data_IF_357343075797
#
_entry.id   IF_357343075797
#
_cell.length_a   1.000
_cell.length_b   1.000
_cell.length_c   1.000
_cell.angle_alpha   90.00
_cell.angle_beta   90.00
_cell.angle_gamma   90.00
#
_symmetry.space_group_name_H-M   'P 1'
#
loop_
_entity.id
_entity.type
_entity.pdbx_description
1 polymer ?
#
# COMPACT_ATOMS: atom_id res chain seq x y z
N UNK A 1 6.93 2.59 19.01
CA UNK A 1 5.71 4.17 18.83
C UNK A 1 4.61 3.13 18.35
N UNK A 2 3.66 3.42 18.66
CA UNK A 2 2.12 2.81 18.81
C UNK A 2 1.61 3.61 17.85
N UNK A 3 0.55 2.99 17.38
CA UNK A 3 -0.47 3.93 16.41
C UNK A 3 -2.10 3.98 16.54
N UNK A 4 -2.84 4.63 16.35
CA UNK A 4 -4.48 3.87 16.52
C UNK A 4 -4.96 3.03 15.50
N UNK A 5 -5.78 2.38 15.73
CA UNK A 5 -6.21 0.93 14.90
C UNK A 5 -7.12 1.15 14.13
N UNK A 6 -7.80 2.69 14.22
CA UNK A 6 -8.66 3.50 12.81
C UNK A 6 -8.16 4.77 12.81
N UNK A 7 -8.59 5.22 11.90
CA UNK A 7 -8.12 7.03 11.76
C UNK A 7 -8.88 7.87 12.11
N UNK A 8 -8.82 9.16 12.60
CA UNK A 8 -8.96 10.57 13.11
C UNK A 8 -10.59 10.75 12.87
N UNK A 9 -11.18 10.97 14.00
CA UNK A 9 -12.79 11.00 13.87
C UNK A 9 -13.16 9.95 14.21
N UNK A 10 -12.60 9.02 14.78
CA UNK A 10 -12.87 8.38 15.36
C UNK A 10 -13.76 8.01 16.61
N UNK A 11 -14.94 7.27 17.44
CA UNK A 11 -15.31 7.53 18.81
C UNK A 11 -15.29 5.91 19.06
N UNK A 12 -15.19 5.90 20.29
CA UNK A 12 -15.32 4.70 21.03
C UNK A 12 -17.13 4.24 20.99
N UNK A 13 -17.98 3.64 20.39
CA UNK A 13 -18.95 2.98 20.65
C UNK A 13 -19.39 2.31 21.55
N UNK A 14 -17.96 1.48 22.33
CA UNK A 14 -18.34 1.24 23.47
C UNK A 14 -16.88 0.66 23.78
N UNK A 15 -16.78 0.59 25.54
CA UNK A 15 -15.57 0.28 26.39
C UNK A 15 -15.14 -1.19 26.55
N UNK A 16 -13.94 -1.29 27.32
CA UNK A 16 -13.55 -2.15 27.95
C UNK A 16 -14.31 -2.28 29.28
N UNK A 17 -14.71 -3.63 29.88
CA UNK A 17 -15.30 -3.31 30.83
C UNK A 17 -16.55 -4.21 30.60
N UNK A 18 -17.47 -4.44 31.90
CA UNK A 18 -18.76 -5.15 32.49
C UNK A 18 -19.80 -4.67 31.39
N UNK A 19 -20.60 -5.40 30.59
CA UNK A 19 -21.46 -5.08 29.91
C UNK A 19 -22.93 -6.25 29.77
N UNK A 20 -24.15 -5.51 30.49
CA UNK A 20 -25.06 -6.28 30.60
C UNK A 20 -24.79 -8.06 31.46
N UNK A 21 -24.21 -7.89 32.10
CA UNK A 21 -24.37 -9.50 32.19
C UNK A 21 -22.90 -10.77 31.62
N UNK A 22 -22.24 -9.75 31.21
CA UNK A 22 -21.37 -10.41 30.41
C UNK A 22 -19.66 -9.02 30.57
N UNK A 23 -18.82 -9.93 30.42
CA UNK A 23 -17.59 -8.84 30.01
C UNK A 23 -17.06 -8.66 28.49
N UNK A 24 -16.73 -7.18 28.47
CA UNK A 24 -16.23 -6.98 26.76
C UNK A 24 -14.82 -6.71 27.05
N UNK A 25 -14.01 -7.46 26.19
CA UNK A 25 -12.11 -7.70 26.84
C UNK A 25 -11.78 -6.72 25.70
N UNK A 26 -12.20 -6.09 25.04
CA UNK A 26 -11.66 -4.90 23.79
C UNK A 26 -12.46 -3.41 24.33
N UNK A 27 -12.35 -2.99 23.20
CA UNK A 27 -12.82 -1.12 23.07
C UNK A 27 -12.87 -1.33 21.40
N UNK A 28 -14.42 -1.13 21.15
CA UNK A 28 -14.75 -1.06 20.08
C UNK A 28 -15.19 0.58 19.28
N UNK A 29 -13.98 0.48 17.95
CA UNK A 29 -14.10 1.90 17.13
C UNK A 29 -15.00 1.86 16.09
N UNK A 30 -15.90 2.99 16.10
CA UNK A 30 -16.38 3.29 14.88
C UNK A 30 -16.10 4.78 14.40
N UNK A 31 -17.99 5.17 13.68
CA UNK A 31 -17.23 6.73 13.72
C UNK A 31 -18.97 7.70 13.58
N UNK A 32 -19.25 8.10 13.59
CA UNK A 32 -20.45 9.13 13.40
C UNK A 32 -20.97 9.02 11.92
N UNK A 33 -21.66 8.61 11.36
CA UNK A 33 -22.51 8.37 10.11
C UNK A 33 -21.95 7.29 9.59
N UNK A 34 -21.39 6.01 10.83
CA UNK A 34 -21.51 4.13 10.41
C UNK A 34 -19.53 4.26 9.55
N UNK A 35 -19.10 2.75 10.05
CA UNK A 35 -17.51 2.80 9.58
C UNK A 35 -17.08 1.91 9.17
N UNK A 36 -18.41 1.40 8.39
CA UNK A 36 -18.15 0.09 7.25
C UNK A 36 -17.54 0.14 6.11
N UNK A 37 -16.07 -0.47 5.86
CA UNK A 37 -15.58 -0.31 4.92
C UNK A 37 -14.01 0.52 5.56
N UNK A 38 -14.27 1.09 6.49
CA UNK A 38 -13.22 1.91 6.74
C UNK A 38 -11.66 1.19 7.35
N UNK A 39 -10.41 1.88 6.49
CA UNK A 39 -9.35 1.09 7.11
C UNK A 39 -8.49 1.36 8.42
N UNK A 40 -8.23 -0.28 8.96
CA UNK A 40 -7.68 -0.48 9.97
C UNK A 40 -6.44 -0.45 10.11
N UNK A 41 -5.63 -0.31 10.67
CA UNK A 41 -4.37 -0.28 10.90
C UNK A 41 -3.43 -1.01 12.24
N UNK A 42 -2.05 -1.79 11.54
CA UNK A 42 -1.65 -2.32 12.56
C UNK A 42 -1.36 -1.28 14.23
N UNK A 43 -1.67 -1.44 15.42
CA UNK A 43 -1.37 -0.49 16.10
C UNK A 43 0.24 -0.37 16.63
N UNK A 44 0.66 -1.28 16.32
CA UNK A 44 2.06 -1.70 16.49
C UNK A 44 2.42 -2.75 15.57
N UNK A 45 4.11 -2.63 15.22
CA UNK A 45 4.74 -3.55 14.72
C UNK A 45 4.87 -5.28 15.11
N UNK A 46 4.79 -6.04 14.05
CA UNK A 46 5.15 -7.49 14.67
C UNK A 46 4.76 -8.25 13.19
N UNK A 47 4.05 -9.79 13.75
CA UNK A 47 4.46 -10.71 12.97
C UNK A 47 2.85 -11.55 12.66
N UNK A 48 1.74 -11.12 11.43
CA UNK A 48 0.43 -11.83 11.82
C UNK A 48 0.59 -12.89 12.13
N UNK A 49 -0.06 -13.17 13.27
CA UNK A 49 -0.15 -14.87 13.62
C UNK A 49 -1.69 -15.29 13.51
N UNK A 50 -2.45 -14.73 13.26
CA UNK A 50 -4.00 -15.45 12.62
C UNK A 50 -4.08 -13.99 11.66
N UNK A 51 -5.18 -14.48 10.81
CA UNK A 51 -6.06 -13.62 9.89
C UNK A 51 -7.04 -14.30 8.85
N UNK A 52 -8.45 -14.38 9.12
CA UNK A 52 -9.50 -14.83 8.78
C UNK A 52 -10.60 -15.14 9.35
N UNK A 53 -11.71 -16.33 9.57
CA UNK A 53 -12.56 -16.33 10.32
C UNK A 53 -12.47 -16.62 11.46
N UNK A 54 -13.06 -16.56 12.58
CA UNK A 54 -13.13 -15.98 13.85
C UNK A 54 -14.82 -16.54 14.88
N UNK A 55 -14.72 -17.74 15.73
CA UNK A 55 -15.92 -17.26 16.48
C UNK A 55 -15.35 -16.77 17.29
N UNK A 56 -17.08 -15.88 17.27
CA UNK A 56 -17.00 -14.51 18.04
C UNK A 56 -16.47 -13.06 17.28
N UNK A 57 -15.84 -13.02 16.34
CA UNK A 57 -15.46 -11.85 15.72
C UNK A 57 -15.83 -11.60 14.39
N UNK A 58 -16.22 -13.25 13.89
CA UNK A 58 -16.37 -12.78 12.15
C UNK A 58 -15.34 -13.56 11.83
N UNK A 59 -14.70 -12.08 11.40
CA UNK A 59 -13.05 -12.21 10.68
C UNK A 59 -12.23 -11.61 11.66
N UNK A 60 -11.04 -11.76 11.77
CA UNK A 60 -10.22 -11.09 12.46
C UNK A 60 -8.93 -11.14 11.93
N UNK A 61 -8.27 -10.32 12.65
CA UNK A 61 -6.26 -10.01 12.37
C UNK A 61 -5.76 -10.55 13.91
N UNK A 62 -4.98 -10.64 14.08
CA UNK A 62 -4.13 -11.32 15.42
C UNK A 62 -2.99 -10.70 14.86
N UNK A 63 -1.92 -9.67 15.43
CA UNK A 63 -0.11 -9.33 15.30
C UNK A 63 0.24 -9.37 16.81
N UNK A 64 1.36 -10.82 16.48
CA UNK A 64 2.47 -10.81 17.74
C UNK A 64 3.48 -9.82 17.69
N UNK A 65 3.70 -9.30 18.90
CA UNK A 65 4.58 -7.82 18.65
C UNK A 65 6.09 -8.10 19.42
N UNK A 66 7.29 -7.79 18.38
CA UNK A 66 8.21 -8.28 19.12
C UNK A 66 8.94 -7.62 20.53
N UNK A 67 9.83 -8.52 21.16
CA UNK A 67 9.97 -8.00 22.36
C UNK A 67 10.92 -6.78 22.25
N UNK A 68 11.67 -6.41 21.51
CA UNK A 68 12.46 -5.06 20.93
C UNK A 68 11.19 -4.00 20.87
N UNK A 69 9.13 -4.01 20.57
CA UNK A 69 7.97 -3.00 20.26
C UNK A 69 7.38 -3.14 21.72
N UNK A 70 8.28 -4.33 22.65
CA UNK A 70 7.40 -4.07 23.98
C UNK A 70 6.46 -5.06 24.02
N UNK A 71 6.35 -6.29 23.64
CA UNK A 71 5.80 -7.88 23.10
C UNK A 71 4.56 -8.01 23.71
N UNK A 72 3.57 -9.36 23.52
CA UNK A 72 2.34 -9.23 23.41
C UNK A 72 1.29 -9.06 22.02
N UNK A 73 0.32 -9.08 22.37
CA UNK A 73 -0.45 -9.11 21.18
C UNK A 73 -1.69 -8.35 21.00
N UNK A 74 -2.08 -7.91 19.32
CA UNK A 74 -2.96 -6.98 19.42
C UNK A 74 -4.34 -8.20 18.08
N UNK A 75 -5.51 -7.83 18.94
CA UNK A 75 -6.52 -8.83 18.02
C UNK A 75 -7.28 -7.04 17.45
N UNK A 76 -7.88 -7.25 15.97
CA UNK A 76 -8.48 -6.65 15.13
C UNK A 76 -10.00 -7.37 14.88
N UNK A 77 -11.02 -7.59 15.54
CA UNK A 77 -12.07 -8.24 15.03
C UNK A 77 -13.46 -7.28 14.05
N UNK A 78 -14.21 -8.01 13.54
CA UNK A 78 -15.04 -7.61 12.57
C UNK A 78 -14.59 -6.98 11.32
N UNK A 79 -13.35 -7.16 11.10
CA UNK A 79 -12.45 -6.56 9.69
C UNK A 79 -12.34 -8.01 9.04
N UNK A 80 -12.34 -7.98 7.41
CA UNK A 80 -11.74 -8.29 6.54
C UNK A 80 -10.35 -7.85 6.16
N UNK A 81 -9.46 -9.09 6.69
CA UNK A 81 -8.32 -9.30 6.53
C UNK A 81 -7.58 -8.64 5.22
N UNK A 82 -6.81 -7.88 5.02
CA UNK A 82 -5.60 -7.51 3.89
C UNK A 82 -4.10 -8.21 4.01
N UNK A 83 -4.12 -8.64 5.05
CA UNK A 83 -2.78 -9.23 5.69
C UNK A 83 -2.89 -10.61 5.87
N UNK A 84 -1.72 -11.85 5.93
CA UNK A 84 -2.12 -13.23 6.12
C UNK A 84 -1.29 -13.49 7.38
N UNK A 85 -1.23 -14.81 7.72
CA UNK A 85 -0.47 -15.32 8.92
C UNK A 85 0.94 -15.56 8.18
N UNK A 86 1.83 -14.75 9.10
CA UNK A 86 3.19 -15.20 8.68
C UNK A 86 3.48 -13.62 8.25
N UNK A 87 2.80 -12.74 7.93
CA UNK A 87 3.24 -11.49 7.13
C UNK A 87 3.97 -10.53 8.42
N UNK A 88 5.01 -10.08 8.30
CA UNK A 88 5.29 -8.67 8.70
C UNK A 88 4.61 -7.69 8.40
N UNK A 89 4.48 -6.99 9.82
CA UNK A 89 3.71 -5.41 9.72
C UNK A 89 4.56 -4.35 10.47
N UNK A 90 4.39 -3.79 9.93
CA UNK A 90 4.91 -1.95 10.67
C UNK A 90 3.84 -1.25 11.42
N UNK A 91 4.30 -0.82 11.85
CA UNK A 91 3.27 0.40 13.06
C UNK A 91 3.05 1.56 12.42
N UNK A 92 1.40 1.43 11.84
CA UNK A 92 0.87 2.19 11.09
C UNK A 92 0.51 1.81 9.79
N UNK A 93 0.85 0.33 9.69
CA UNK A 93 0.36 -0.46 8.23
C UNK A 93 -0.90 -0.58 8.46
N UNK A 94 -1.87 -0.19 6.81
CA UNK A 94 -3.21 -0.95 6.57
C UNK A 94 -2.79 -2.34 7.01
N UNK A 95 -3.56 -2.46 7.19
CA UNK A 95 -3.76 -4.20 7.90
C UNK A 95 -5.19 -4.94 7.36
N UNK A 96 -6.51 -4.50 7.19
CA UNK A 96 -7.42 -4.54 7.08
C UNK A 96 -8.26 -3.55 6.90
N UNK A 97 -9.77 -3.56 6.67
CA UNK A 97 -10.95 -3.12 6.59
C UNK A 97 -12.20 -3.05 7.53
N UNK A 98 -13.07 -2.42 8.11
CA UNK A 98 -14.25 -2.64 9.02
C UNK A 98 -15.04 -3.50 7.95
N UNK A 99 -15.28 -4.46 8.25
CA UNK A 99 -16.44 -5.76 7.52
C UNK A 99 -17.70 -4.32 7.33
N UNK A 100 -18.22 -4.43 6.33
CA UNK A 100 -19.53 -3.85 5.79
C UNK A 100 -20.61 -4.75 6.14
N UNK A 101 -20.40 -6.13 5.91
CA UNK A 101 -21.94 -7.10 6.26
C UNK A 101 -22.02 -7.15 7.80
N UNK A 102 -23.06 -6.69 8.36
CA UNK A 102 -23.15 -6.60 9.85
C UNK A 102 -23.90 -8.24 10.57
N UNK A 103 -24.30 -9.01 9.66
CA UNK A 103 -24.14 -10.48 10.04
C UNK A 103 -22.67 -10.73 10.41
N UNK A 104 -21.95 -10.05 10.50
CA UNK A 104 -20.55 -10.96 10.44
C UNK A 104 -20.24 -10.17 11.93
N UNK A 105 -20.40 -9.87 12.43
CA UNK A 105 -20.81 -9.09 13.80
C UNK A 105 -21.66 -8.98 15.00
N UNK A 106 -22.67 -10.43 14.71
CA UNK A 106 -23.80 -10.63 15.59
C UNK A 106 -25.12 -9.15 15.50
N UNK A 107 -24.97 -8.88 14.15
CA UNK A 107 -26.03 -7.88 13.57
C UNK A 107 -26.10 -6.74 14.31
N UNK A 108 -24.84 -6.24 14.99
CA UNK A 108 -24.34 -4.96 14.89
C UNK A 108 -23.74 -3.53 14.18
N UNK A 109 -24.25 -2.67 14.01
CA UNK A 109 -23.50 -1.64 12.81
C UNK A 109 -21.79 -2.13 12.72
N UNK A 110 -21.36 -1.89 11.72
CA UNK A 110 -19.97 -2.46 11.52
C UNK A 110 -19.14 -1.49 12.51
N UNK A 111 -18.53 -2.01 13.41
CA UNK A 111 -17.14 -1.12 14.03
C UNK A 111 -15.91 -2.48 13.94
N UNK A 112 -15.10 -1.54 14.46
CA UNK A 112 -13.54 -2.11 15.07
C UNK A 112 -13.69 -2.54 16.83
N UNK A 113 -13.50 -4.00 16.44
CA UNK A 113 -13.35 -4.58 18.20
C UNK A 113 -12.09 -5.08 18.21
N UNK A 114 -11.31 -3.89 18.98
CA UNK A 114 -9.79 -4.05 19.25
C UNK A 114 -9.40 -4.77 20.59
N UNK A 115 -8.43 -5.34 20.69
CA UNK A 115 -7.95 -6.22 21.99
C UNK A 115 -6.46 -5.75 22.04
N UNK A 116 -6.28 -5.48 23.22
CA UNK A 116 -4.55 -5.79 23.65
C UNK A 116 -4.53 -6.89 24.49
N UNK A 117 -3.56 -7.65 24.67
CA UNK A 117 -3.27 -8.76 24.94
C UNK A 117 -1.45 -8.59 25.79
N UNK A 118 -1.08 -8.67 26.82
CA UNK A 118 0.49 -8.73 27.66
C UNK A 118 1.00 -9.93 26.94
N UNK A 119 0.86 -10.62 26.36
CA UNK A 119 2.09 -11.88 26.16
C UNK A 119 1.44 -12.39 24.83
N UNK A 120 0.63 -13.28 24.91
CA UNK A 120 0.07 -13.76 23.87
C UNK A 120 -1.58 -13.64 23.81
N UNK A 121 -2.28 -14.19 22.40
CA UNK A 121 -3.77 -14.35 22.97
C UNK A 121 -4.09 -15.08 23.96
N UNK A 122 -4.82 -14.53 25.03
CA UNK A 122 -5.11 -15.11 25.92
C UNK A 122 -7.09 -15.61 25.97
N UNK A 123 -7.51 -16.75 26.63
CA UNK A 123 -8.88 -16.71 27.13
C UNK A 123 -9.41 -15.27 27.94
N UNK A 124 -10.70 -14.69 28.65
CA UNK A 124 -10.48 -13.92 29.28
C UNK A 124 -10.03 -13.84 30.58
N UNK A 125 -9.63 -12.89 31.23
CA UNK A 125 -8.96 -12.91 32.49
C UNK A 125 -7.93 -11.41 32.33
N UNK A 126 -6.93 -11.86 33.39
CA UNK A 126 -6.34 -10.33 33.45
C UNK A 126 -4.96 -10.08 32.66
N UNK A 127 -4.60 -11.26 31.48
CA UNK A 127 -3.81 -10.74 30.42
C UNK A 127 -4.28 -10.39 29.16
N UNK A 128 -5.90 -9.78 29.25
CA UNK A 128 -6.62 -9.26 27.87
C UNK A 128 -6.66 -7.62 28.71
N UNK A 129 -5.67 -6.60 28.25
CA UNK A 129 -5.58 -5.05 28.73
C UNK A 129 -6.83 -4.00 28.85
N UNK A 130 -7.01 -3.65 28.72
CA UNK A 130 -7.68 -2.35 28.54
C UNK A 130 -6.98 -1.61 27.47
N UNK A 131 -7.48 -1.87 26.23
CA UNK A 131 -6.62 -0.78 24.92
C UNK A 131 -6.72 0.83 25.02
N UNK A 132 -7.44 1.59 25.51
CA UNK A 132 -7.33 2.86 26.13
C UNK A 132 -5.73 3.30 27.01
N UNK A 133 -5.78 2.55 27.75
CA UNK A 133 -4.33 3.60 28.73
C UNK A 133 -3.08 2.64 27.36
N UNK A 134 -3.33 1.76 26.64
CA UNK A 134 -2.31 1.30 26.01
C UNK A 134 -1.81 1.77 24.73
N UNK A 135 -3.35 2.76 24.12
CA UNK A 135 -2.78 3.88 23.07
C UNK A 135 -3.15 4.72 23.54
N UNK A 136 -2.68 5.43 24.64
CA UNK A 136 -2.66 6.33 25.52
C UNK A 136 -0.99 7.00 24.93
N UNK A 137 -1.28 7.95 23.62
CA UNK A 137 -0.05 8.97 23.27
C UNK A 137 0.15 8.55 21.90
N UNK A 138 -0.68 7.37 21.37
CA UNK A 138 -0.47 6.62 19.92
C UNK A 138 -0.38 7.61 19.07
N UNK A 139 0.35 7.66 18.05
CA UNK A 139 0.32 8.39 16.55
C UNK A 139 -1.35 8.15 16.02
N UNK A 140 -1.71 9.06 15.42
CA UNK A 140 -2.69 9.01 14.16
C UNK A 140 -2.22 8.09 12.98
N UNK A 141 -2.72 7.07 12.74
CA UNK A 141 -2.41 6.45 11.52
C UNK A 141 -2.83 7.92 10.06
N UNK A 142 -1.81 8.12 9.39
CA UNK A 142 -2.02 8.99 8.32
C UNK A 142 -3.16 8.87 7.51
N UNK A 143 -3.91 10.16 7.53
CA UNK A 143 -4.99 10.26 6.71
C UNK A 143 -4.22 10.43 5.78
N UNK A 144 -4.72 9.85 4.46
CA UNK A 144 -4.13 10.31 3.46
C UNK A 144 -4.04 11.25 2.73
N UNK A 145 -2.76 12.24 3.28
CA UNK A 145 -2.46 13.05 1.88
C UNK A 145 -2.47 13.11 0.95
N UNK A 146 -3.37 14.13 -0.21
CA UNK A 146 -3.49 13.53 -1.96
C UNK A 146 -2.06 14.20 -2.04
N UNK A 147 -1.68 12.76 -2.33
CA UNK A 147 -0.02 12.75 -3.30
C UNK A 147 0.94 12.67 -2.35
N UNK A 148 0.76 12.17 -0.74
CA UNK A 148 2.03 11.56 -0.17
C UNK A 148 2.07 9.76 -0.49
N UNK A 149 3.18 9.51 -1.39
CA UNK A 149 3.16 7.92 -1.01
C UNK A 149 3.56 7.64 -0.50
N UNK A 150 2.43 7.14 0.88
CA UNK A 150 2.93 5.97 1.32
C UNK A 150 4.16 4.96 0.94
N UNK A 151 5.30 5.00 2.22
CA UNK A 151 6.10 4.01 2.23
C UNK A 151 5.67 2.76 2.74
N UNK A 152 4.10 2.16 1.75
CA UNK A 152 4.02 0.68 1.92
C UNK A 152 4.90 -0.13 1.45
N UNK A 153 5.61 -1.22 1.80
CA UNK A 153 6.48 -1.92 1.34
C UNK A 153 6.31 -2.61 -0.22
N UNK A 154 5.34 -1.75 -0.67
CA UNK A 154 5.36 -2.41 -1.93
C UNK A 154 3.93 -1.06 -3.13
N UNK A 155 4.12 -1.37 -4.09
CA UNK A 155 2.87 -0.96 -4.96
C UNK A 155 1.81 -0.83 -4.40
N UNK A 156 0.79 0.42 -4.55
CA UNK A 156 -0.68 -0.15 -3.57
C UNK A 156 -1.73 -0.16 -4.69
N UNK A 157 -2.43 -1.13 -4.91
CA UNK A 157 -3.13 -1.99 -5.98
C UNK A 157 -4.15 -0.81 -5.73
N UNK A 158 -5.92 -1.18 -6.41
CA UNK A 158 -6.40 -0.75 -6.29
C UNK A 158 -7.40 -1.63 -6.13
N UNK A 159 -7.18 -3.03 -6.00
CA UNK A 159 -7.74 -3.96 -5.18
C UNK A 159 -6.86 -5.42 -4.47
N UNK A 160 -6.79 -5.69 -3.30
CA UNK A 160 -5.78 -6.67 -3.11
C UNK A 160 -7.04 -8.01 -2.29
N UNK A 161 -7.25 -8.98 -2.90
CA UNK A 161 -7.38 -10.59 -2.46
C UNK A 161 -6.51 -11.02 -2.40
N UNK A 162 -5.69 -11.80 -1.05
CA UNK A 162 -4.69 -12.23 -1.28
C UNK A 162 -5.32 -13.61 -1.62
N UNK A 163 -4.32 -14.63 -2.45
CA UNK A 163 -4.44 -16.17 -2.98
C UNK A 163 -3.13 -16.85 -1.87
N UNK A 164 -3.98 -17.77 -1.63
CA UNK A 164 -3.33 -19.13 -0.75
C UNK A 164 -2.41 -19.93 -1.57
N UNK A 165 -2.58 -19.86 -2.89
CA UNK A 165 -1.62 -20.65 -3.29
C UNK A 165 -0.52 -19.98 -3.23
N UNK A 166 0.47 -20.23 -2.94
CA UNK A 166 2.05 -19.63 -2.99
C UNK A 166 2.82 -20.83 -2.01
N UNK A 167 4.36 -20.82 -2.70
CA UNK A 167 4.97 -21.67 -1.89
C UNK A 167 5.44 -20.99 -0.53
N UNK A 168 5.22 -19.88 0.08
CA UNK A 168 5.44 -19.52 1.37
C UNK A 168 6.75 -17.71 1.13
N UNK A 169 6.99 -17.50 2.33
CA UNK A 169 7.64 -16.66 2.34
C UNK A 169 8.98 -16.05 1.19
N UNK A 170 8.95 -14.98 0.47
CA UNK A 170 10.43 -14.79 0.26
C UNK A 170 11.21 -13.07 0.61
N UNK A 171 12.59 -13.11 0.48
CA UNK A 171 13.00 -11.90 0.31
C UNK A 171 12.78 -11.09 -1.27
N UNK A 172 11.59 -10.14 -1.50
CA UNK A 172 11.47 -9.71 -2.93
C UNK A 172 12.79 -9.06 -3.73
N UNK A 173 13.73 -8.64 -2.73
CA UNK A 173 15.07 -8.15 -3.47
C UNK A 173 16.08 -9.08 -3.62
N UNK A 174 16.01 -10.06 -3.71
CA UNK A 174 16.39 -11.48 -4.19
C UNK A 174 15.86 -11.81 -5.77
N UNK A 175 14.40 -11.36 -5.97
CA UNK A 175 13.63 -11.61 -7.58
C UNK A 175 14.53 -10.84 -8.34
N UNK A 176 14.99 -11.32 -9.55
CA UNK A 176 15.81 -10.69 -10.90
C UNK A 176 15.08 -10.85 -11.72
N UNK A 177 13.42 -11.12 -11.94
CA UNK A 177 12.91 -11.07 -13.07
C UNK A 177 11.26 -10.69 -12.65
N UNK A 178 11.03 -9.76 -13.71
CA UNK A 178 9.32 -9.25 -13.87
C UNK A 178 9.05 -10.40 -14.65
N UNK A 179 7.78 -11.21 -14.68
CA UNK A 179 7.34 -11.89 -15.83
C UNK A 179 6.21 -11.70 -16.07
N UNK A 180 5.71 -11.52 -17.37
CA UNK A 180 4.64 -11.08 -18.06
C UNK A 180 3.49 -12.59 -18.45
N UNK A 181 2.52 -12.18 -17.86
CA UNK A 181 1.48 -13.71 -18.04
C UNK A 181 0.32 -12.80 -18.47
N UNK A 182 -0.61 -13.61 -19.36
CA UNK A 182 -1.82 -13.84 -19.54
C UNK A 182 -2.59 -14.33 -18.52
N UNK A 183 -3.98 -14.17 -18.52
CA UNK A 183 -4.98 -14.93 -17.39
C UNK A 183 -5.48 -16.36 -18.79
N UNK A 184 -5.67 -16.04 -19.98
CA UNK A 184 -6.32 -16.72 -20.39
C UNK A 184 -8.05 -16.64 -20.85
N UNK A 185 -8.03 -15.70 -20.07
CA UNK A 185 -9.42 -15.47 -20.04
C UNK A 185 -9.60 -14.08 -21.05
N UNK A 186 -11.36 -13.66 -20.77
CA UNK A 186 -11.51 -12.43 -21.50
C UNK A 186 -10.92 -11.21 -21.28
N UNK A 187 -10.40 -10.09 -21.84
CA UNK A 187 -9.78 -9.24 -21.62
C UNK A 187 -11.30 -7.96 -20.89
N UNK A 188 -12.35 -8.18 -21.54
CA UNK A 188 -13.51 -7.81 -20.41
C UNK A 188 -13.90 -8.22 -19.50
N UNK A 189 -13.12 -9.33 -18.56
CA UNK A 189 -13.47 -9.72 -17.21
C UNK A 189 -12.96 -8.64 -16.20
N UNK A 190 -13.02 -8.87 -14.56
CA UNK A 190 -13.07 -7.76 -14.31
C UNK A 190 -11.74 -8.35 -13.07
N UNK A 191 -10.91 -7.88 -12.69
CA UNK A 191 -10.13 -7.64 -11.88
C UNK A 191 -10.13 -8.24 -10.48
N UNK A 192 -11.49 -8.04 -9.66
CA UNK A 192 -12.12 -8.30 -8.74
C UNK A 192 -12.36 -9.84 -8.99
N UNK A 193 -13.11 -10.28 -10.25
CA UNK A 193 -13.43 -11.72 -10.55
C UNK A 193 -12.17 -12.52 -10.75
N UNK A 194 -10.88 -12.17 -11.46
CA UNK A 194 -9.36 -12.98 -11.34
C UNK A 194 -9.06 -13.31 -10.16
N UNK A 195 -8.92 -11.96 -9.20
CA UNK A 195 -8.73 -12.13 -7.94
C UNK A 195 -9.13 -13.30 -7.06
N UNK A 196 -10.89 -13.02 -6.88
CA UNK A 196 -11.90 -13.98 -6.34
C UNK A 196 -11.68 -15.71 -6.78
N UNK A 197 -11.47 -15.78 -8.10
CA UNK A 197 -11.43 -17.19 -8.31
C UNK A 197 -9.69 -17.75 -7.90
N UNK A 198 -8.53 -16.70 -7.87
CA UNK A 198 -7.13 -17.17 -7.52
C UNK A 198 -7.35 -17.38 -5.74
N UNK A 199 -8.17 -16.77 -5.39
CA UNK A 199 -8.38 -16.64 -3.62
C UNK A 199 -8.80 -18.36 -3.44
N UNK A 200 -9.23 -19.29 -4.41
CA UNK A 200 -9.61 -20.37 -3.77
C UNK A 200 -8.91 -21.25 -4.03
N UNK A 201 -8.37 -21.69 -3.01
CA UNK A 201 -7.06 -23.08 -3.04
C UNK A 201 -6.84 -24.28 -4.11
N UNK A 202 -8.32 -24.13 -4.73
CA UNK A 202 -8.83 -25.01 -5.96
C UNK A 202 -7.99 -24.35 -7.38
N UNK A 203 -7.68 -23.24 -7.38
CA UNK A 203 -7.51 -22.83 -8.55
C UNK A 203 -5.97 -23.28 -8.98
N UNK A 204 -5.12 -23.50 -7.38
CA UNK A 204 -3.80 -23.89 -7.86
C UNK A 204 -2.84 -22.82 -8.54
N UNK A 205 -3.24 -21.97 -8.32
CA UNK A 205 -2.45 -20.78 -9.62
C UNK A 205 -2.83 -19.20 -8.96
N UNK A 206 -1.69 -18.86 -9.21
CA UNK A 206 -1.44 -17.24 -8.37
C UNK A 206 -0.53 -16.57 -8.86
N UNK A 207 -1.12 -15.71 -9.10
CA UNK A 207 0.20 -14.18 -9.39
C UNK A 207 0.42 -12.90 -8.24
N UNK A 208 1.66 -12.10 -8.91
CA UNK A 208 1.57 -11.20 -7.68
C UNK A 208 1.02 -10.18 -8.11
N UNK A 209 0.72 -9.63 -9.11
CA UNK A 209 0.07 -8.61 -9.56
C UNK A 209 -0.83 -8.51 -10.71
N UNK A 210 -2.15 -8.47 -10.70
CA UNK A 210 -2.96 -8.12 -11.92
C UNK A 210 -3.58 -7.44 -12.30
N UNK A 211 -3.62 -6.93 -14.32
CA UNK A 211 -4.09 -5.96 -14.92
C UNK A 211 -4.88 -5.91 -15.46
N UNK A 212 -6.45 -5.17 -15.49
CA UNK A 212 -7.34 -5.30 -16.07
C UNK A 212 -7.50 -4.45 -17.26
N UNK A 213 -8.07 -5.02 -18.15
CA UNK A 213 -8.30 -4.09 -19.44
C UNK A 213 -8.77 -2.83 -19.39
N UNK A 214 -9.14 -2.47 -18.23
CA UNK A 214 -9.98 -0.63 -17.68
C UNK A 214 -8.42 -0.12 -16.70
N UNK A 215 -7.08 -0.66 -17.09
CA UNK A 215 -6.28 -0.65 -16.07
C UNK A 215 -6.19 -0.15 -14.91
N UNK A 216 -7.17 -1.34 -14.24
CA UNK A 216 -7.32 -1.09 -12.57
C UNK A 216 -6.30 -2.50 -12.22
N UNK A 217 -5.63 -2.22 -11.07
CA UNK A 217 -4.27 -2.85 -10.29
C UNK A 217 -4.57 -3.78 -9.51
N UNK A 218 -4.86 -5.31 -9.74
CA UNK A 218 -5.26 -6.48 -8.61
C UNK A 218 -3.70 -6.41 -8.10
N UNK A 219 -3.99 -7.33 -6.45
CA UNK A 219 -2.94 -7.59 -5.79
C UNK A 219 -3.28 -8.90 -5.36
N UNK A 220 -2.46 -10.39 -5.97
CA UNK A 220 -3.11 -11.47 -5.88
C UNK A 220 -2.06 -12.11 -4.70
N UNK A 221 -0.92 -11.69 -4.77
CA UNK A 221 0.05 -11.77 -3.94
C UNK A 221 1.23 -10.85 -3.63
N UNK A 222 1.15 -10.53 -1.97
CA UNK A 222 2.55 -9.67 -1.77
C UNK A 222 3.53 -10.59 -1.86
N UNK A 223 4.03 -9.09 -2.56
CA UNK A 223 5.49 -9.65 -2.88
C UNK A 223 6.70 -10.53 -2.26
N UNK A 224 6.70 -10.56 -0.85
CA UNK A 224 6.95 -11.29 -0.06
C UNK A 224 6.73 -12.63 -0.04
N UNK A 225 5.63 -13.00 -1.08
CA UNK A 225 5.97 -14.70 -1.33
C UNK A 225 5.77 -15.35 -2.33
N UNK A 226 6.06 -16.61 -2.68
CA UNK A 226 6.28 -16.82 -3.84
C UNK A 226 5.18 -17.58 -4.29
N UNK A 227 4.49 -16.76 -5.55
CA UNK A 227 3.72 -17.15 -6.45
C UNK A 227 3.40 -18.31 -7.23
N UNK A 228 2.58 -19.11 -7.21
CA UNK A 228 2.75 -20.50 -8.16
C UNK A 228 1.77 -20.05 -9.60
N UNK A 229 2.58 -19.65 -10.30
CA UNK A 229 2.49 -19.04 -11.74
C UNK A 229 3.09 -19.56 -12.84
N UNK A 230 4.33 -19.96 -12.84
CA UNK A 230 5.53 -20.09 -13.69
C UNK A 230 6.45 -21.37 -13.53
N UNK A 231 6.11 -22.59 -12.73
CA UNK A 231 6.75 -23.20 -11.91
C UNK A 231 8.38 -23.14 -11.52
N UNK A 232 8.87 -23.66 -10.97
CA UNK A 232 10.30 -23.79 -10.28
C UNK A 232 11.26 -23.34 -11.29
N UNK A 233 12.47 -23.12 -11.81
CA UNK A 233 12.88 -21.90 -10.47
C UNK A 233 12.22 -20.70 -10.82
N UNK A 234 11.15 -20.28 -11.62
CA UNK A 234 10.79 -19.14 -12.27
C UNK A 234 9.82 -18.44 -11.21
N UNK A 235 9.21 -18.82 -10.29
CA UNK A 235 8.49 -18.77 -9.59
C UNK A 235 9.18 -17.82 -7.97
N UNK A 236 10.06 -18.18 -8.09
CA UNK A 236 11.30 -17.82 -6.99
C UNK A 236 11.97 -17.11 -6.97
N UNK A 237 12.61 -16.79 -8.50
CA UNK A 237 13.35 -15.89 -9.50
C UNK A 237 12.62 -14.79 -9.93
N UNK A 238 11.15 -14.56 -9.63
CA UNK A 238 10.62 -13.32 -10.63
C UNK A 238 9.50 -12.76 -10.05
N UNK A 239 8.94 -11.83 -9.97
CA UNK A 239 7.86 -11.19 -9.45
C UNK A 239 6.85 -11.22 -10.91
N UNK A 240 5.21 -11.49 -10.51
CA UNK A 240 4.64 -12.22 -11.64
C UNK A 240 3.30 -11.12 -12.04
N UNK A 241 3.51 -10.72 -12.72
CA UNK A 241 2.58 -9.39 -13.59
C UNK A 241 1.70 -10.19 -14.52
N UNK A 242 0.49 -10.29 -14.16
CA UNK A 242 -0.64 -11.08 -15.38
C UNK A 242 -1.61 -9.76 -16.00
N UNK A 243 -1.66 -9.70 -16.83
CA UNK A 243 -2.48 -9.03 -18.20
C UNK A 243 -4.05 -9.57 -18.20
N UNK A 244 -5.18 -9.17 -18.12
CA UNK A 244 -6.32 -9.93 -18.40
C UNK A 244 -6.37 -10.11 -19.82
N UNK A 245 -6.32 -10.94 -20.53
CA UNK A 245 -6.36 -10.77 -22.17
C UNK A 245 -6.07 -12.51 -22.26
N UNK A 246 -5.78 -12.75 -23.56
CA UNK A 246 -5.45 -13.76 -24.40
C UNK A 246 -3.91 -14.03 -25.00
N UNK A 247 -3.00 -14.75 -24.89
CA UNK A 247 -1.82 -14.80 -25.99
C UNK A 247 -2.23 -14.73 -27.02
N UNK A 248 -3.18 -15.40 -27.15
CA UNK A 248 -3.60 -15.16 -29.29
C UNK A 248 -4.31 -13.73 -29.84
N UNK A 249 -3.85 -13.24 -28.71
CA UNK A 249 -4.60 -11.80 -29.12
C UNK A 249 -3.92 -10.73 -30.41
N UNK A 250 -4.14 -9.93 -31.42
CA UNK A 250 -3.10 -9.81 -32.35
C UNK A 250 -2.95 -8.47 -31.46
N UNK A 251 -1.63 -7.68 -32.28
CA UNK A 251 -0.66 -6.54 -31.71
C UNK A 251 -1.87 -5.20 -31.51
N UNK A 252 -2.86 -5.21 -32.46
CA UNK A 252 -3.81 -4.03 -32.59
C UNK A 252 -4.72 -4.49 -31.46
N UNK A 253 -5.09 -5.55 -31.08
CA UNK A 253 -6.03 -6.34 -30.20
C UNK A 253 -5.34 -4.96 -28.85
N UNK A 254 -4.19 -5.68 -28.27
CA UNK A 254 -3.25 -5.22 -27.24
C UNK A 254 -3.50 -3.58 -27.31
N UNK A 255 -2.87 -3.04 -28.38
CA UNK A 255 -2.93 -1.52 -28.96
C UNK A 255 -4.33 -0.89 -28.32
N UNK A 256 -5.06 -1.62 -28.61
CA UNK A 256 -6.61 -1.16 -28.26
C UNK A 256 -6.71 -0.96 -26.88
N UNK A 257 -6.00 -1.36 -25.93
CA UNK A 257 -6.28 -0.97 -24.62
C UNK A 257 -4.57 -0.51 -23.74
N UNK A 258 -4.96 1.22 -24.30
CA UNK A 258 -3.45 1.52 -23.56
C UNK A 258 -3.18 1.71 -22.13
N UNK A 259 -4.88 1.82 -21.16
CA UNK A 259 -4.72 2.11 -19.60
C UNK A 259 -4.16 0.51 -19.13
N UNK A 260 -4.37 -0.62 -19.90
CA UNK A 260 -3.93 -1.78 -19.33
C UNK A 260 -2.41 -2.21 -19.80
N UNK A 261 -1.80 -1.55 -20.79
CA UNK A 261 -0.47 -1.11 -20.80
C UNK A 261 0.51 -0.69 -20.21
N UNK A 262 -0.19 1.08 -19.64
CA UNK A 262 0.11 1.78 -18.61
C UNK A 262 0.11 1.42 -17.65
N UNK A 263 -0.98 0.86 -16.67
CA UNK A 263 -1.07 -0.02 -15.46
C UNK A 263 0.53 -1.12 -15.33
N UNK A 264 0.41 -1.61 -16.54
CA UNK A 264 1.55 -3.24 -16.68
C UNK A 264 2.86 -2.15 -16.30
N UNK A 265 3.06 -0.75 -17.03
CA UNK A 265 3.87 -0.02 -17.05
C UNK A 265 4.35 0.91 -15.53
N UNK A 266 3.14 0.94 -14.54
CA UNK A 266 3.29 1.62 -13.95
C UNK A 266 4.07 0.44 -12.91
N UNK A 267 3.49 -0.66 -12.53
CA UNK A 267 3.82 -2.32 -11.65
C UNK A 267 5.49 -2.48 -11.91
N UNK A 268 5.67 -2.24 -13.48
CA UNK A 268 6.90 -2.47 -13.87
C UNK A 268 8.52 -1.56 -13.29
N UNK A 269 7.57 -0.02 -13.69
CA UNK A 269 8.26 0.76 -12.49
C UNK A 269 8.58 1.14 -11.23
N UNK A 270 7.62 0.52 -10.82
CA UNK A 270 7.89 0.31 -9.13
C UNK A 270 8.59 -1.03 -8.82
N UNK A 271 8.72 -2.08 -9.43
CA UNK A 271 9.45 -2.81 -9.10
C UNK A 271 11.10 -2.64 -9.24
N UNK A 272 11.02 -2.15 -10.76
CA UNK A 272 12.38 -1.39 -10.75
C UNK A 272 13.08 -0.92 -9.74
N UNK A 273 12.17 0.21 -9.21
CA UNK A 273 12.46 1.34 -8.52
C UNK A 273 12.71 0.49 -6.80
N UNK A 274 11.63 -0.30 -6.21
CA UNK A 274 12.18 -1.25 -5.19
C UNK A 274 13.42 -2.09 -5.08
N UNK A 275 13.48 -3.16 -6.34
CA UNK A 275 14.22 -4.25 -6.32
C UNK A 275 15.10 -3.96 -7.35
N UNK A 276 15.38 -3.32 -8.16
CA UNK A 276 16.19 -2.83 -8.93
C UNK A 276 16.38 -3.90 -10.78
N UNK A 277 15.08 -4.36 -10.80
CA UNK A 277 14.90 -5.21 -11.86
C UNK A 277 15.05 -4.50 -13.14
N UNK A 278 15.85 -5.02 -14.07
CA UNK A 278 15.93 -3.88 -15.13
C UNK A 278 15.03 -3.97 -16.34
N UNK A 279 14.60 -2.67 -16.75
CA UNK A 279 13.52 -2.48 -17.62
C UNK A 279 13.39 -2.77 -18.76
N UNK A 280 13.87 -4.06 -19.61
CA UNK A 280 14.51 -4.74 -20.38
C UNK A 280 13.98 -5.70 -20.89
N UNK A 281 13.60 -6.08 -21.97
CA UNK A 281 13.06 -7.25 -22.46
C UNK A 281 14.17 -8.40 -22.26
N UNK A 282 14.63 -9.14 -21.43
CA UNK A 282 15.48 -10.99 -21.97
C UNK A 282 14.46 -11.88 -22.16
N UNK A 283 15.54 -12.94 -22.95
CA UNK A 283 15.22 -14.34 -23.49
C UNK A 283 15.33 -14.89 -22.83
N UNK A 284 15.06 -16.93 -22.82
CA UNK A 284 14.54 -17.77 -21.97
C UNK A 284 16.25 -17.50 -21.42
N UNK A 285 17.50 -17.86 -22.47
CA UNK A 285 18.79 -18.06 -22.74
C UNK A 285 19.23 -16.98 -21.81
N UNK A 286 18.94 -15.98 -21.46
CA UNK A 286 19.59 -14.95 -20.70
C UNK A 286 19.35 -15.17 -19.38
N UNK A 287 17.80 -15.21 -18.88
CA UNK A 287 17.35 -15.45 -17.81
C UNK A 287 18.05 -16.63 -17.33
N UNK A 288 18.60 -18.00 -17.82
CA UNK A 288 19.02 -18.97 -17.12
C UNK A 288 20.59 -18.61 -17.48
N UNK A 289 21.12 -17.62 -17.70
CA UNK A 289 22.53 -17.29 -17.61
C UNK A 289 22.91 -16.12 -16.75
N UNK A 290 21.63 -16.33 -15.93
CA UNK A 290 21.84 -15.52 -14.35
C UNK A 290 21.49 -13.67 -15.29
N UNK A 291 20.98 -13.53 -16.04
CA UNK A 291 20.30 -12.13 -16.00
C UNK A 291 18.75 -11.51 -15.50
N UNK A 292 19.13 -10.48 -15.22
CA UNK A 292 17.74 -9.79 -14.47
C UNK A 292 16.95 -9.17 -15.88
N UNK A 293 16.10 -8.99 -15.73
CA UNK A 293 15.17 -8.22 -16.82
C UNK A 293 13.40 -8.60 -16.36
N UNK A 294 13.14 -8.32 -17.78
CA UNK A 294 11.62 -8.89 -17.76
C UNK A 294 11.62 -9.75 -19.27
N UNK A 295 10.67 -10.86 -18.51
CA UNK A 295 10.21 -11.94 -19.86
C UNK A 295 9.09 -12.56 -19.98
N UNK A 296 8.27 -13.09 -21.06
CA UNK A 296 7.04 -13.79 -20.61
C UNK A 296 7.08 -14.86 -20.25
N UNK A 297 5.89 -16.07 -19.97
CA UNK A 297 5.92 -17.17 -19.78
C UNK A 297 6.87 -18.03 -20.06
N UNK A 298 6.41 -17.99 -21.54
CA UNK A 298 7.01 -18.39 -22.89
C UNK A 298 9.00 -18.31 -22.80
N UNK A 299 9.06 -17.19 -22.12
CA UNK A 299 10.82 -17.25 -22.01
C UNK A 299 11.39 -18.00 -21.16
N UNK A 300 10.37 -18.30 -19.90
CA UNK A 300 10.27 -19.01 -18.95
C UNK A 300 10.57 -20.72 -19.30
N UNK A 301 9.80 -21.20 -19.73
CA UNK A 301 9.65 -22.58 -20.47
C UNK A 301 10.72 -22.57 -21.11
N UNK A 302 10.95 -21.61 -22.26
CA UNK A 302 12.05 -21.93 -22.74
C UNK A 302 13.61 -21.89 -21.99
N UNK A 303 13.56 -21.40 -21.00
CA UNK A 303 14.93 -21.11 -19.86
C UNK A 303 14.79 -22.45 -18.76
N UNK A 304 14.02 -23.24 -18.66
CA UNK A 304 13.44 -24.18 -17.64
C UNK A 304 12.95 -25.47 -17.77
N UNK A 305 11.62 -25.53 -18.86
CA UNK A 305 10.92 -26.04 -19.35
C UNK A 305 9.79 -26.74 -17.65
N UNK A 306 9.46 -25.89 -16.95
CA UNK A 306 8.91 -25.87 -15.93
C UNK A 306 7.43 -26.63 -16.22
N UNK A 307 6.92 -25.71 -16.97
CA UNK A 307 5.68 -25.58 -17.97
C UNK A 307 5.89 -25.75 -19.04
N UNK A 308 4.61 -25.75 -20.06
CA UNK A 308 4.29 -25.82 -21.56
C UNK A 308 3.57 -24.81 -21.94
N UNK A 309 3.25 -23.52 -20.64
CA UNK A 309 2.68 -22.37 -21.32
C UNK A 309 2.94 -21.37 -22.37
N UNK A 310 2.76 -20.82 -22.78
CA UNK A 310 3.01 -19.72 -23.89
C UNK A 310 2.67 -18.06 -24.03
N UNK A 311 2.28 -17.71 -23.00
CA UNK A 311 1.56 -16.56 -23.01
C UNK A 311 3.01 -15.71 -22.44
N UNK A 312 3.09 -14.51 -22.67
CA UNK A 312 1.33 -13.57 -23.01
C UNK A 312 1.22 -13.60 -24.91
N UNK A 313 2.24 -14.58 -25.75
CA UNK A 313 2.58 -14.36 -26.84
C UNK A 313 3.14 -14.04 -27.89
N UNK A 314 3.17 -14.32 -29.01
CA UNK A 314 4.20 -13.38 -29.95
C UNK A 314 4.06 -11.84 -30.20
N UNK A 315 2.82 -11.72 -30.27
CA UNK A 315 1.86 -10.46 -30.56
C UNK A 315 1.88 -9.08 -29.47
N UNK A 316 2.22 -9.55 -28.50
CA UNK A 316 2.37 -8.98 -27.31
C UNK A 316 3.66 -7.71 -27.57
N UNK A 317 3.19 -6.12 -27.15
CA UNK A 317 3.49 -5.45 -27.33
C UNK A 317 4.65 -5.09 -26.65
N UNK A 318 5.46 -5.54 -26.59
CA UNK A 318 6.97 -5.50 -25.43
C UNK A 318 7.17 -4.32 -25.83
N UNK A 319 7.49 -3.74 -27.29
CA UNK A 319 8.09 -2.40 -27.30
C UNK A 319 7.39 -1.32 -26.35
N UNK A 320 6.23 -1.09 -26.83
CA UNK A 320 5.33 -0.44 -26.25
C UNK A 320 4.85 -0.08 -25.11
N UNK A 321 5.29 -1.66 -24.30
CA UNK A 321 4.81 -1.80 -22.70
C UNK A 321 6.51 -0.93 -22.14
N UNK A 322 7.55 -1.22 -22.34
CA UNK A 322 8.61 -0.88 -22.02
C UNK A 322 9.15 0.32 -22.22
N UNK A 323 8.67 0.70 -23.31
CA UNK A 323 8.77 2.44 -24.09
C UNK A 323 7.90 3.47 -22.66
N UNK A 324 6.77 2.65 -22.18
CA UNK A 324 5.87 3.27 -21.66
C UNK A 324 6.65 3.48 -20.24
N UNK A 325 7.40 2.30 -19.94
CA UNK A 325 8.27 2.24 -18.36
C UNK A 325 9.35 3.83 -18.87
N UNK A 326 9.42 4.69 -19.32
CA UNK A 326 10.39 5.57 -19.55
C UNK A 326 9.84 6.92 -19.30
N UNK A 327 8.41 6.96 -19.38
CA UNK A 327 7.13 7.89 -19.34
C UNK A 327 7.01 8.18 -18.11
N UNK A 328 7.13 9.40 -17.51
CA UNK A 328 6.75 9.69 -16.55
C UNK A 328 5.02 10.13 -16.03
N UNK A 329 4.15 9.41 -14.57
CA UNK A 329 3.04 9.46 -14.20
C UNK A 329 2.19 10.99 -15.06
N UNK A 330 2.74 12.15 -15.32
CA UNK A 330 2.67 13.47 -15.80
C UNK A 330 2.21 12.70 -17.73
N UNK A 331 2.71 11.98 -18.09
CA UNK A 331 2.74 12.01 -19.44
C UNK A 331 2.18 10.63 -19.83
N UNK A 332 0.90 9.83 -18.70
CA UNK A 332 0.48 8.95 -18.64
C UNK A 332 -0.90 9.41 -18.33
N UNK A 333 -1.64 10.91 -18.29
CA UNK A 333 -2.30 11.27 -17.74
C UNK A 333 -3.61 11.94 -19.16
N UNK A 334 -5.09 11.81 -19.09
CA UNK A 334 -5.54 12.14 -19.93
C UNK A 334 -5.69 13.94 -20.13
N UNK A 335 -6.25 14.25 -21.14
CA UNK A 335 -6.16 15.50 -21.01
C UNK A 335 -7.76 15.95 -19.96
N UNK A 336 -7.90 15.41 -19.74
CA UNK A 336 -8.93 15.42 -18.87
C UNK A 336 -8.28 15.82 -16.88
N UNK A 337 -7.36 14.73 -17.07
CA UNK A 337 -6.92 13.95 -15.87
C UNK A 337 -5.76 15.34 -15.64
N UNK A 338 -5.24 15.86 -16.75
CA UNK A 338 -3.90 16.83 -16.75
C UNK A 338 -4.74 18.41 -16.56
N UNK A 339 -6.40 18.62 -17.30
CA UNK A 339 -6.59 19.49 -17.08
C UNK A 339 -7.25 19.46 -15.61
N UNK A 340 -7.69 18.82 -15.05
CA UNK A 340 -8.11 18.90 -13.43
C UNK A 340 -6.81 19.07 -12.54
N UNK A 341 -5.93 18.36 -13.15
CA UNK A 341 -4.98 18.71 -11.71
C UNK A 341 -4.17 20.45 -12.35
N UNK A 342 -4.32 20.49 -13.66
CA UNK A 342 -4.10 22.20 -13.06
C UNK A 342 -5.13 22.78 -13.11
N UNK A 343 -6.13 22.71 -13.09
CA UNK A 343 -7.19 23.29 -12.64
C UNK A 343 -7.30 23.05 -10.47
N UNK A 344 -7.14 21.84 -10.12
CA UNK A 344 -6.23 21.69 -8.73
C UNK A 344 -4.95 22.45 -8.57
N UNK A 345 -3.90 22.51 -9.31
CA UNK A 345 -2.95 23.47 -9.08
C UNK A 345 -3.33 25.39 -9.00
N UNK A 346 -4.45 25.54 -9.96
CA UNK A 346 -4.64 27.37 -9.92
C UNK A 346 -5.47 27.01 -8.91
N UNK A 347 -6.29 26.17 -8.33
CA UNK A 347 -7.04 26.57 -7.27
C UNK A 347 -6.44 26.67 -6.02
N UNK A 348 -5.62 25.63 -5.82
CA UNK A 348 -4.49 25.71 -4.71
C UNK A 348 -3.35 26.77 -4.83
N UNK A 349 -3.25 27.53 -5.88
CA UNK A 349 -2.06 28.30 -5.80
C UNK A 349 -2.64 30.06 -5.60
N UNK A 350 -3.82 30.05 -5.83
CA UNK A 350 -4.93 31.17 -6.01
C UNK A 350 -5.20 31.51 -4.39
N UNK A 351 -5.53 30.50 -3.49
CA UNK A 351 -5.97 30.67 -1.93
C UNK A 351 -4.34 31.10 -1.18
N UNK A 352 -3.49 30.57 -1.50
CA UNK A 352 -2.29 30.98 -0.72
C UNK A 352 -0.56 31.90 -1.53
N UNK A 353 -0.89 33.05 -1.91
CA UNK A 353 -0.61 33.38 -2.73
C UNK A 353 1.38 33.28 -1.58
N UNK A 354 2.08 32.70 -2.72
CA UNK A 354 3.61 32.35 -1.54
C UNK A 354 4.37 34.00 -0.96
N UNK A 355 4.64 33.87 0.33
CA UNK A 355 5.81 35.40 0.54
C UNK A 355 7.08 34.60 1.21
N UNK A 356 7.43 33.78 -0.22
CA UNK A 356 9.27 33.35 -0.31
C UNK A 356 9.68 34.39 -0.34
N UNK A 357 10.40 35.37 0.85
CA UNK A 357 11.12 36.28 0.27
C UNK A 357 12.39 36.41 -0.30
N UNK A 358 12.64 34.48 -0.67
CA UNK A 358 13.94 34.50 -1.57
C UNK A 358 13.89 34.27 -2.83
N UNK A 359 14.69 35.53 -3.51
CA UNK A 359 14.86 35.63 -4.79
C UNK A 359 16.00 36.79 -5.29
N UNK A 360 17.10 36.91 -4.96
CA UNK A 360 17.97 37.77 -5.38
C UNK A 360 18.07 37.24 -7.42
N UNK A 361 17.75 36.30 -7.59
CA UNK A 361 17.83 36.09 -8.67
C UNK A 361 16.62 35.56 -9.68
N UNK A 362 15.98 36.30 -10.42
CA UNK A 362 14.82 36.54 -11.51
C UNK A 362 14.82 34.77 -12.18
N UNK A 363 16.04 34.15 -12.53
CA UNK A 363 15.79 32.73 -13.11
C UNK A 363 15.61 31.61 -12.51
N UNK A 364 15.66 31.66 -10.89
CA UNK A 364 15.82 30.25 -10.02
C UNK A 364 14.28 30.21 -10.22
N UNK A 365 13.64 28.88 -10.24
CA UNK A 365 12.24 28.53 -9.70
C UNK A 365 11.73 28.88 -8.56
N UNK A 366 10.71 29.77 -7.98
CA UNK A 366 10.22 29.50 -7.07
C UNK A 366 9.57 28.88 -6.04
N UNK A 367 10.51 28.51 -4.83
CA UNK A 367 9.76 27.60 -4.38
C UNK A 367 8.16 27.62 -3.98
N UNK A 368 6.71 27.29 -4.19
CA UNK A 368 5.60 27.15 -4.24
C UNK A 368 5.16 26.21 -3.00
N UNK A 369 4.02 26.57 -2.67
CA UNK A 369 3.26 25.70 -1.55
C UNK A 369 2.97 24.64 -2.09
N UNK A 370 2.80 24.49 -3.48
CA UNK A 370 2.54 23.53 -4.14
C UNK A 370 3.93 22.70 -4.74
N UNK A 371 5.14 23.11 -4.81
CA UNK A 371 6.39 21.98 -4.68
C UNK A 371 6.58 21.47 -3.52
N UNK A 372 6.20 22.14 -2.20
CA UNK A 372 6.20 21.68 -0.59
C UNK A 372 5.06 20.29 -0.53
N UNK A 373 4.21 20.45 -1.52
CA UNK A 373 2.95 19.91 -1.07
C UNK A 373 3.01 18.85 -2.51
N UNK A 374 3.46 18.77 -3.29
CA UNK A 374 3.40 18.36 -4.23
C UNK A 374 5.01 17.19 -4.53
N UNK A 375 5.53 17.04 -4.01
CA UNK A 375 6.74 16.87 -3.73
C UNK A 375 7.85 16.47 -4.82
N UNK A 376 7.64 17.55 -6.12
CA UNK A 376 8.30 17.65 -7.35
C UNK A 376 9.78 17.90 -7.38
N UNK A 377 10.68 17.96 -6.63
CA UNK A 377 11.74 18.51 -5.93
C UNK A 377 12.38 17.66 -4.55
N UNK A 378 12.44 16.43 -3.98
CA UNK A 378 12.51 16.41 -3.02
C UNK A 378 14.18 16.36 -2.44
N UNK A 379 14.87 15.81 -3.92
CA UNK A 379 16.28 15.94 -4.00
C UNK A 379 16.96 16.87 -3.54
N UNK A 380 16.78 17.94 -4.23
CA UNK A 380 17.19 19.40 -4.18
C UNK A 380 17.00 19.72 -2.19
N UNK A 381 16.32 19.49 -1.46
CA UNK A 381 15.87 20.16 -0.17
C UNK A 381 16.59 19.77 0.83
N UNK A 382 16.97 18.25 1.15
CA UNK A 382 17.81 17.55 1.68
C UNK A 382 19.35 18.23 2.36
N UNK A 383 20.09 18.27 0.79
CA UNK A 383 21.15 18.86 0.93
C UNK A 383 21.51 20.74 1.14
N UNK A 384 20.41 20.79 1.51
CA UNK A 384 20.94 22.22 1.64
C UNK A 384 19.84 22.88 3.05
N UNK A 385 19.00 22.03 3.32
CA UNK A 385 18.66 22.50 4.78
C UNK A 385 20.00 22.63 5.95
N UNK A 386 20.38 23.76 6.55
CA UNK A 386 21.31 23.82 7.93
C UNK A 386 19.87 24.07 9.32
N UNK A 387 19.81 23.17 9.20
CA UNK A 387 19.36 22.83 10.72
C UNK A 387 19.33 23.22 12.29
N UNK A 388 20.49 23.44 12.64
CA UNK A 388 21.08 23.96 13.67
C UNK A 388 20.82 25.46 13.22
N UNK A 389 21.67 26.13 12.19
CA UNK A 389 21.21 27.25 12.48
C UNK A 389 20.30 27.95 11.94
N UNK A 390 18.85 26.90 12.02
CA UNK A 390 17.18 27.63 11.83
C UNK A 390 16.92 27.98 13.41
N UNK A 391 16.82 26.47 14.01
CA UNK A 391 16.88 26.50 15.57
C UNK A 391 17.52 27.92 16.14
N UNK A 392 18.94 28.14 15.77
CA UNK A 392 19.20 28.82 17.01
C UNK A 392 18.71 30.28 16.47
N UNK A 393 18.02 30.68 15.16
CA UNK A 393 17.50 31.82 15.03
C UNK A 393 16.11 31.36 15.58
N UNK A 394 15.58 30.81 15.73
CA UNK A 394 14.10 30.58 16.51
C UNK A 394 14.23 30.64 18.06
N UNK A 395 15.24 30.37 18.64
CA UNK A 395 15.86 30.57 20.19
C UNK A 395 16.22 32.09 20.32
N UNK A 396 16.51 32.86 19.34
CA UNK A 396 16.97 34.19 19.31
C UNK A 396 15.73 35.11 19.30
N UNK A 397 14.63 34.77 18.39
CA UNK A 397 13.83 35.16 18.68
C UNK A 397 12.53 34.94 19.59
N UNK A 398 12.70 33.81 20.02
CA UNK A 398 12.11 33.98 21.38
C UNK A 398 12.83 34.38 23.02
N UNK A 399 13.95 34.39 22.76
CA UNK A 399 14.73 35.22 23.78
C UNK A 399 14.18 37.05 23.48
N UNK A 400 14.14 37.21 22.42
CA UNK A 400 14.02 38.75 22.46
C UNK A 400 12.00 38.96 22.72
N UNK A 401 11.51 38.63 22.90
CA UNK A 401 10.10 38.49 22.50
C UNK A 401 9.53 39.28 23.61
N UNK A 402 9.79 39.26 25.01
CA UNK A 402 10.10 39.78 26.12
C UNK A 402 9.91 41.65 25.81
N UNK A 403 11.15 41.97 25.14
CA UNK A 403 11.39 43.61 25.08
C UNK A 403 10.44 43.76 24.04
N UNK A 404 10.31 42.99 22.98
CA UNK A 404 9.27 43.64 21.91
C UNK A 404 7.89 43.86 22.01
N UNK A 405 7.81 42.83 23.47
CA UNK A 405 6.33 43.13 24.12
C UNK A 405 6.08 44.38 24.53
N UNK A 406 6.86 44.30 25.35
CA UNK A 406 7.83 45.81 26.10
C UNK A 406 7.81 46.84 25.57
N UNK A 407 8.25 46.85 24.64
CA UNK A 407 8.21 47.95 23.51
C UNK A 407 6.80 48.04 23.14
N UNK A 408 6.05 47.11 22.27
CA UNK A 408 4.36 47.71 21.82
C UNK A 408 3.71 47.88 22.78
N UNK A 409 3.54 47.46 24.47
CA UNK A 409 2.78 48.10 25.54
C UNK A 409 3.09 49.76 25.36
N UNK A 410 4.75 50.17 25.62
CA UNK A 410 5.03 51.50 25.73
C UNK A 410 4.50 52.53 24.53
N UNK A 411 4.59 51.59 23.33
CA UNK A 411 3.90 52.50 21.98
C UNK A 411 2.50 52.87 21.99
N UNK A 412 1.73 51.90 23.19
CA UNK A 412 0.36 52.09 23.14
C UNK A 412 -0.39 52.57 24.20
N UNK A 413 0.96 53.53 24.89
CA UNK A 413 0.52 54.35 26.14
C UNK A 413 0.63 55.89 25.55
#
# INVERSE_FOLDING_TARGET
MRYWPLGAGRTVTSGFGPRWGTFHWGTDFGRPGGSAGMPVYAAQAGTVIHAGAASGFGRWVVIDHPTESGSGTTVYGHVVPEVRVGQAVTAGQRIAHINPDRRTNGDVDPHLHFEVHRLVWAPPGPDRLDPMPWLAGAAEPETPAPGGTAMGNQLQADVTILSPNDSGPRDPRRCRLAIIHTNEGPASGSVDGLLGYLAKPTSQASYTIVVGGDGRIGRSNDDNYVPWAAGSPANELGLHLCFLGYARQTREEWLSRPAQLAAGARVLRDWHARYGIPLRKITGAQMRAGLAGVGGHNDTVDAWHATDHTDPGPAFPWDVLLDMTNRTEEDDMTPEQAKQLADIHREVTQWYPSRSKYADDPKKPIDTLAGFVLNADARVHEASIDVPAKLDRLQQSIDELPDRIAAAIRDAR
#
